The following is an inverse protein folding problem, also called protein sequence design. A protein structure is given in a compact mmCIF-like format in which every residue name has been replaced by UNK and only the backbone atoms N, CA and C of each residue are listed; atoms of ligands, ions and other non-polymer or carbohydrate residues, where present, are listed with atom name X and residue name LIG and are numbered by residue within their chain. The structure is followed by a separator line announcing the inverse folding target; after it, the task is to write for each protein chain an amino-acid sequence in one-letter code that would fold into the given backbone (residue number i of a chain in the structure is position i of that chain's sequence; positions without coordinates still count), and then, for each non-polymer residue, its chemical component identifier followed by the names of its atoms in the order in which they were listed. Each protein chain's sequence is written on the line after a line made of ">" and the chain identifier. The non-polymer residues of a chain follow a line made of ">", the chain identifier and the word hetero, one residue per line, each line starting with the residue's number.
data_IF_264519535166
#
_entry.id   IF_264519535166
#
_cell.length_a   1.000
_cell.length_b   1.000
_cell.length_c   1.000
_cell.angle_alpha   90.00
_cell.angle_beta   90.00
_cell.angle_gamma   90.00
#
_symmetry.space_group_name_H-M   'P 1'
#
loop_
_entity.id
_entity.type
_entity.pdbx_description
1 polymer ?
#
# COMPACT_ATOMS: atom_id res chain seq x y z
N UNK A 1 23.23 12.69 -17.15
CA UNK A 1 22.36 11.78 -18.02
C UNK A 1 21.54 11.06 -16.94
N UNK A 2 21.80 9.64 -17.00
CA UNK A 2 21.68 8.87 -15.70
C UNK A 2 20.85 9.33 -14.83
N UNK A 3 20.82 10.89 -14.60
CA UNK A 3 20.17 11.49 -13.09
C UNK A 3 18.54 11.79 -13.53
N UNK A 4 18.52 12.43 -14.93
CA UNK A 4 17.27 12.92 -15.50
C UNK A 4 16.68 11.56 -15.36
N UNK A 5 17.49 10.67 -16.37
CA UNK A 5 16.27 9.16 -16.36
C UNK A 5 15.93 8.56 -14.95
N UNK A 6 16.82 8.56 -13.87
CA UNK A 6 16.24 8.39 -12.75
C UNK A 6 15.48 9.21 -11.96
N UNK A 7 15.09 10.51 -12.55
CA UNK A 7 13.94 10.63 -11.69
C UNK A 7 13.09 10.40 -12.23
N UNK A 8 12.54 10.47 -13.83
CA UNK A 8 11.47 9.75 -14.11
C UNK A 8 11.22 8.43 -13.74
N UNK A 9 11.93 7.53 -13.97
CA UNK A 9 11.97 6.45 -13.43
C UNK A 9 11.12 6.27 -11.96
N UNK A 10 12.43 7.15 -10.90
CA UNK A 10 11.35 7.45 -9.69
C UNK A 10 10.51 7.38 -9.40
N UNK A 11 9.54 8.49 -10.20
CA UNK A 11 7.89 8.33 -10.27
C UNK A 11 7.34 7.09 -10.50
N UNK A 12 7.57 6.38 -11.47
CA UNK A 12 7.52 5.18 -11.82
C UNK A 12 7.88 3.87 -10.45
N UNK A 13 8.95 3.93 -10.53
CA UNK A 13 9.69 3.48 -9.47
C UNK A 13 8.70 3.14 -7.82
N UNK A 14 8.27 4.56 -7.52
CA UNK A 14 7.66 4.60 -6.48
C UNK A 14 6.19 4.39 -6.26
N UNK A 15 5.49 4.16 -7.22
CA UNK A 15 4.76 3.69 -7.46
C UNK A 15 4.42 2.43 -7.70
N UNK A 16 5.58 1.90 -8.49
CA UNK A 16 5.76 0.24 -8.37
C UNK A 16 6.34 -0.27 -7.03
N UNK A 17 6.81 0.37 -6.15
CA UNK A 17 7.39 0.40 -4.98
C UNK A 17 5.82 0.08 -3.90
N UNK A 18 5.47 1.36 -4.05
CA UNK A 18 4.11 1.63 -3.51
C UNK A 18 3.51 0.25 -3.19
N UNK A 19 3.11 -0.18 -4.28
CA UNK A 19 2.16 -1.73 -4.52
C UNK A 19 2.73 -2.82 -4.91
N UNK A 20 4.27 -2.98 -5.20
CA UNK A 20 4.76 -4.00 -4.79
C UNK A 20 3.83 -4.98 -3.64
N UNK A 21 3.35 -6.56 -3.87
CA UNK A 21 2.78 -6.96 -3.17
C UNK A 21 4.01 -7.80 -2.68
N UNK A 22 4.98 -7.95 -3.34
CA UNK A 22 5.85 -9.11 -2.48
C UNK A 22 7.01 -8.02 -1.61
N UNK A 23 6.68 -7.12 -1.38
CA UNK A 23 7.36 -6.07 -0.14
C UNK A 23 7.11 -6.44 0.94
N UNK A 24 7.91 -6.96 2.05
CA UNK A 24 7.53 -7.12 3.43
C UNK A 24 7.79 -5.62 4.69
N UNK A 25 7.11 -6.13 5.55
CA UNK A 25 7.61 -5.06 6.38
C UNK A 25 8.51 -5.70 7.24
N UNK A 26 9.33 -5.07 8.00
CA UNK A 26 10.15 -5.53 8.96
C UNK A 26 9.48 -6.68 10.13
N UNK A 27 10.40 -7.91 10.09
CA UNK A 27 9.84 -8.71 10.92
C UNK A 27 8.54 -9.75 10.21
N UNK A 28 8.47 -9.47 8.84
CA UNK A 28 7.01 -10.28 8.37
C UNK A 28 7.43 -11.32 7.44
N UNK A 29 7.43 -12.75 8.12
CA UNK A 29 7.80 -13.90 7.61
C UNK A 29 6.44 -14.21 6.87
N UNK A 30 6.23 -14.62 5.42
CA UNK A 30 5.38 -15.19 4.93
C UNK A 30 5.44 -16.81 4.95
N UNK A 31 6.40 -16.84 5.27
CA UNK A 31 6.58 -18.74 5.38
C UNK A 31 6.23 -19.21 6.82
N UNK A 32 5.74 -18.12 7.87
CA UNK A 32 5.79 -18.76 9.13
C UNK A 32 4.65 -19.81 9.64
N UNK A 33 4.54 -20.62 9.99
CA UNK A 33 3.61 -21.68 10.08
C UNK A 33 3.09 -21.31 11.18
N UNK A 34 3.20 -20.08 12.01
CA UNK A 34 2.12 -19.84 13.30
C UNK A 34 1.63 -19.52 12.76
N UNK A 35 0.27 -19.82 13.09
CA UNK A 35 -0.87 -18.93 12.90
C UNK A 35 -1.09 -17.54 13.71
N UNK A 36 -0.43 -17.91 15.00
CA UNK A 36 -0.26 -16.02 15.74
C UNK A 36 0.22 -15.62 15.04
N UNK A 37 0.86 -15.56 14.49
CA UNK A 37 1.75 -14.41 13.29
C UNK A 37 0.79 -13.71 12.32
N UNK A 38 0.08 -15.04 11.74
CA UNK A 38 -0.63 -14.68 10.89
C UNK A 38 -1.86 -13.71 11.37
N UNK A 39 -2.30 -14.07 12.89
CA UNK A 39 -3.29 -12.67 13.38
C UNK A 39 -2.84 -11.76 13.46
N UNK A 40 -1.39 -11.68 13.44
CA UNK A 40 -0.92 -10.43 14.18
C UNK A 40 -0.71 -9.77 12.49
N UNK A 41 0.00 -9.85 11.65
CA UNK A 41 -0.17 -9.16 10.38
C UNK A 41 -1.37 -8.73 9.90
N UNK A 42 -2.43 -9.70 9.97
CA UNK A 42 -3.87 -9.46 9.73
C UNK A 42 -4.36 -8.14 10.20
N UNK A 43 -4.02 -7.79 11.96
CA UNK A 43 -4.00 -6.62 12.56
C UNK A 43 -3.39 -5.55 12.05
N UNK A 44 -2.11 -5.92 11.85
CA UNK A 44 -1.39 -4.65 10.99
C UNK A 44 -1.76 -3.80 10.07
N UNK A 45 -2.36 -4.87 8.84
CA UNK A 45 -2.77 -4.34 7.89
C UNK A 45 -4.09 -3.96 7.84
N UNK A 46 -5.24 -4.44 8.83
CA UNK A 46 -6.19 -3.94 8.88
C UNK A 46 -5.96 -2.53 9.09
N UNK A 47 -5.22 -2.03 10.02
CA UNK A 47 -5.15 -0.93 10.67
C UNK A 47 -4.36 -0.05 9.78
N UNK A 48 -3.87 -0.62 9.19
CA UNK A 48 -3.14 -0.03 8.32
C UNK A 48 -3.50 0.70 7.26
N UNK A 49 -4.49 -0.26 6.45
CA UNK A 49 -5.46 -0.29 4.96
C UNK A 49 -6.44 1.13 6.31
N UNK A 50 -7.00 0.69 7.57
CA UNK A 50 -8.43 1.58 7.80
C UNK A 50 -7.34 3.45 7.67
N UNK A 51 -6.07 3.27 8.33
CA UNK A 51 -5.40 4.77 8.51
C UNK A 51 -5.26 5.63 7.15
N UNK A 52 -5.17 4.34 6.17
CA UNK A 52 -4.61 4.93 5.09
C UNK A 52 -5.81 5.25 4.01
N UNK A 53 -6.85 4.38 3.89
CA UNK A 53 -8.66 4.74 3.82
C UNK A 53 -8.50 6.24 4.32
N UNK A 54 -8.55 6.25 5.44
CA UNK A 54 -9.19 7.46 6.04
C UNK A 54 -8.04 8.93 5.38
N UNK A 55 -6.80 8.50 5.04
CA UNK A 55 -6.08 9.70 5.06
C UNK A 55 -6.61 9.81 3.23
N UNK A 56 -6.78 9.08 2.53
CA UNK A 56 -7.17 9.15 1.32
C UNK A 56 -8.70 9.72 0.73
N UNK A 57 -9.50 9.28 1.83
CA UNK A 57 -11.28 10.29 1.84
C UNK A 57 -10.61 11.67 1.96
N UNK A 58 -9.76 12.00 3.04
CA UNK A 58 -9.27 13.37 3.39
C UNK A 58 -8.85 14.02 2.07
N UNK A 59 -7.75 13.44 1.57
CA UNK A 59 -7.34 14.02 0.28
C UNK A 59 -8.34 14.08 -0.55
N UNK A 60 -9.06 12.90 -0.73
CA UNK A 60 -10.30 13.53 -1.88
C UNK A 60 -11.25 14.43 -1.61
N UNK A 61 -11.50 14.73 -0.38
CA UNK A 61 -12.29 15.75 -0.05
C UNK A 61 -12.18 17.16 0.12
N UNK A 62 -10.57 16.86 -0.02
CA UNK A 62 -9.88 18.75 -0.16
C UNK A 62 -9.68 18.65 -1.59
N UNK A 63 -9.98 17.83 -3.03
CA UNK A 63 -9.48 18.08 -3.67
C UNK A 63 -10.97 18.53 -4.38
N UNK A 64 -10.70 19.63 -4.86
CA UNK A 64 -11.87 20.15 -5.51
C UNK A 64 -12.37 19.73 -6.55
N UNK A 65 -13.46 19.58 -6.92
CA UNK A 65 -13.81 19.00 -8.49
C UNK A 65 -13.34 19.65 -9.57
N UNK A 66 -12.83 20.83 -9.36
CA UNK A 66 -12.23 22.10 -10.25
C UNK A 66 -10.70 21.33 -10.30
N UNK A 67 -10.08 20.20 -9.30
CA UNK A 67 -8.78 20.47 -9.39
C UNK A 67 -8.05 20.01 -10.70
N UNK A 68 -7.17 20.94 -11.37
CA UNK A 68 -6.34 20.83 -12.18
C UNK A 68 -5.83 19.46 -12.94
N UNK A 69 -5.66 19.07 -13.39
CA UNK A 69 -4.96 17.78 -13.81
C UNK A 69 -3.25 18.06 -13.63
N UNK A 70 -3.16 19.08 -13.46
CA UNK A 70 -1.86 19.17 -12.87
C UNK A 70 -1.28 19.46 -11.36
N UNK A 71 -2.53 19.23 -10.79
CA UNK A 71 -2.76 19.13 -9.10
C UNK A 71 -1.47 18.48 -8.59
N UNK A 72 -1.04 19.42 -7.74
CA UNK A 72 0.52 18.83 -6.90
C UNK A 72 -0.12 17.29 -6.26
N UNK A 73 -1.31 16.82 -5.82
CA UNK A 73 -1.80 15.86 -4.57
C UNK A 73 -1.96 14.82 -5.94
N UNK A 74 -2.26 14.89 -7.23
CA UNK A 74 -2.72 13.73 -8.04
C UNK A 74 -1.58 12.42 -8.11
N UNK A 75 -0.35 12.50 -8.42
CA UNK A 75 0.70 11.55 -7.75
C UNK A 75 0.48 11.41 -6.57
N UNK A 76 0.34 11.93 -5.43
CA UNK A 76 0.27 11.43 -4.47
C UNK A 76 -0.66 10.51 -3.88
N UNK A 77 -1.98 10.87 -4.62
CA UNK A 77 -3.24 10.03 -4.69
C UNK A 77 -2.64 8.62 -5.52
N UNK A 78 -2.17 8.75 -7.14
CA UNK A 78 -1.40 7.41 -7.14
C UNK A 78 -0.28 6.63 -6.51
N UNK A 79 -0.13 7.19 -5.85
CA UNK A 79 1.13 6.49 -4.90
C UNK A 79 0.31 5.47 -3.66
N UNK A 80 -0.81 6.53 -3.49
CA UNK A 80 -1.39 5.93 -1.92
C UNK A 80 -2.43 4.64 -2.60
N UNK A 81 -3.41 5.04 -3.57
CA UNK A 81 -3.66 4.16 -4.19
C UNK A 81 -3.13 2.54 -4.13
N UNK A 82 -1.90 2.75 -4.89
CA UNK A 82 -1.06 1.49 -5.29
C UNK A 82 -0.79 0.99 -4.08
N UNK A 83 -0.41 2.04 -2.76
CA UNK A 83 -0.18 1.16 -1.25
C UNK A 83 -1.58 0.43 -0.70
N UNK A 84 -2.30 1.17 -1.00
CA UNK A 84 -3.82 0.29 -0.53
C UNK A 84 -4.02 -0.65 -1.06
N UNK A 85 -4.04 -0.66 -2.45
CA UNK A 85 -3.90 -2.16 -3.30
C UNK A 85 -2.79 -2.93 -2.29
N UNK A 86 -1.76 -2.86 -2.11
CA UNK A 86 -0.77 -3.89 -2.27
C UNK A 86 -1.40 -4.42 -0.47
N UNK A 87 -1.74 -2.92 0.32
CA UNK A 87 -2.52 -3.89 1.91
C UNK A 87 -3.28 -4.95 2.13
N UNK A 88 -4.64 -4.33 0.96
CA UNK A 88 -5.22 -5.17 0.48
C UNK A 88 -5.06 -6.71 0.65
N UNK A 89 -4.28 -6.60 -0.96
CA UNK A 89 -3.47 -8.11 -1.24
C UNK A 89 -2.56 -8.74 0.03
N UNK A 90 -1.91 -7.98 0.93
CA UNK A 90 -1.28 -8.59 1.64
C UNK A 90 -2.00 -9.46 3.25
N UNK A 91 -2.94 -8.28 3.01
CA UNK A 91 -3.90 -8.68 4.30
C UNK A 91 -4.95 -10.05 3.88
N UNK A 92 -5.27 -10.19 2.65
CA UNK A 92 -5.89 -11.66 2.38
C UNK A 92 -5.13 -12.35 2.06
N UNK A 93 -3.75 -12.65 2.00
CA UNK A 93 -2.84 -12.96 2.44
C UNK A 93 -2.46 -13.83 3.14
N UNK A 94 -2.54 -13.08 4.44
CA UNK A 94 -2.31 -13.06 5.37
C UNK A 94 -4.34 -14.32 6.25
N UNK A 95 -4.98 -13.26 6.00
CA UNK A 95 -5.82 -13.93 6.10
C UNK A 95 -6.76 -15.56 5.44
N UNK A 96 -5.73 -15.63 4.86
CA UNK A 96 -5.82 -16.97 3.80
C UNK A 96 -5.27 -18.09 4.53
N UNK A 97 -3.86 -17.26 5.46
CA UNK A 97 -3.33 -18.51 5.96
C UNK A 97 -3.44 -18.88 7.62
N UNK A 98 -4.33 -17.93 7.98
CA UNK A 98 -5.52 -18.29 8.85
C UNK A 98 -6.26 -19.11 8.67
N UNK A 99 -7.12 -19.55 7.92
CA UNK A 99 -8.26 -20.36 6.79
C UNK A 99 -7.24 -21.85 7.29
N UNK A 100 -5.99 -21.18 6.45
CA UNK A 100 -5.41 -22.87 6.49
C UNK A 100 -4.94 -23.98 7.45
N UNK A 101 -4.79 -22.46 8.20
CA UNK A 101 -4.30 -23.33 9.75
C UNK A 101 -5.13 -23.83 10.66
N UNK A 102 -6.90 -23.37 10.40
CA UNK A 102 -7.38 -23.95 11.28
C UNK A 102 -8.48 -25.24 10.40
#
# INVERSE_FOLDING_TARGET
>A
MRVEEGKQIGDAAGVRWAGDRDRLMAGERPESPFREDAIHWVRVYRDLLAFNSQVMEAISDRLPSAASPNSPGQPDLELLQAHLDRLRWRLAFWEGRITESA
#
